data_IF_644129796161
#
_entry.id   IF_644129796161
#
_cell.length_a   1.000
_cell.length_b   1.000
_cell.length_c   1.000
_cell.angle_alpha   90.00
_cell.angle_beta   90.00
_cell.angle_gamma   90.00
#
_symmetry.space_group_name_H-M   'P 1'
#
loop_
_entity.id
_entity.type
_entity.pdbx_description
1 polymer ?
#
# COMPACT_ATOMS: atom_id res chain seq x y z
N UNK A 1 3.73 7.97 16.80
CA UNK A 1 2.43 8.90 16.14
C UNK A 1 1.47 7.20 16.08
N UNK A 2 0.05 7.96 15.91
CA UNK A 2 -1.08 7.00 15.74
C UNK A 2 -0.68 6.12 14.30
N UNK A 3 -0.21 7.10 13.44
CA UNK A 3 0.36 6.54 12.06
C UNK A 3 1.53 4.92 12.38
N UNK A 4 1.97 4.69 13.47
CA UNK A 4 2.69 3.64 13.38
C UNK A 4 1.66 2.54 14.27
N UNK A 5 1.23 2.99 15.01
CA UNK A 5 -0.10 2.00 15.88
C UNK A 5 -0.77 1.02 15.03
N UNK A 6 -0.99 1.79 13.80
CA UNK A 6 -2.13 1.51 12.42
C UNK A 6 -1.77 -0.10 11.99
N UNK A 7 -0.52 -0.11 11.93
CA UNK A 7 0.34 -1.36 10.77
C UNK A 7 0.18 -2.46 11.59
N UNK A 8 0.37 -1.95 13.05
CA UNK A 8 0.01 -3.66 14.21
C UNK A 8 -0.88 -4.00 14.21
N UNK A 9 -1.89 -2.96 14.50
CA UNK A 9 -3.84 -3.63 14.98
C UNK A 9 -4.00 -3.99 13.71
N UNK A 10 -3.67 -3.55 12.51
CA UNK A 10 -4.27 -4.26 11.20
C UNK A 10 -3.35 -5.81 11.06
N UNK A 11 -2.59 -5.98 11.16
CA UNK A 11 -1.97 -7.31 11.01
C UNK A 11 -2.46 -8.52 11.99
N UNK A 12 -2.64 -7.77 13.40
CA UNK A 12 -3.38 -8.31 14.27
C UNK A 12 -4.76 -8.49 13.80
N UNK A 13 -5.44 -7.74 13.33
CA UNK A 13 -6.60 -8.06 12.44
C UNK A 13 -6.65 -8.70 11.45
N UNK A 14 -5.96 -8.49 10.48
CA UNK A 14 -5.83 -9.76 9.25
C UNK A 14 -5.77 -11.01 9.97
N UNK A 15 -4.70 -11.76 10.81
CA UNK A 15 -4.60 -12.93 11.61
C UNK A 15 -5.96 -13.31 12.04
N UNK A 16 -5.93 -12.86 12.92
CA UNK A 16 -7.46 -12.87 13.76
C UNK A 16 -8.68 -13.13 12.61
N UNK A 17 -9.05 -12.78 12.15
CA UNK A 17 -10.03 -12.55 10.89
C UNK A 17 -9.26 -14.03 9.97
N UNK A 18 -8.47 -14.17 9.65
CA UNK A 18 -7.62 -15.74 8.96
C UNK A 18 -8.00 -17.11 9.89
N UNK A 19 -7.61 -16.64 10.87
CA UNK A 19 -8.13 -18.09 12.00
C UNK A 19 -9.47 -18.33 12.14
N UNK A 20 -10.35 -17.32 11.94
CA UNK A 20 -11.77 -17.75 12.21
C UNK A 20 -12.22 -18.01 10.89
N UNK A 21 -11.83 -17.36 9.67
CA UNK A 21 -12.31 -18.63 8.03
C UNK A 21 -11.85 -19.68 8.28
N UNK A 22 -10.69 -20.27 8.86
CA UNK A 22 -9.93 -21.35 8.93
C UNK A 22 -10.99 -22.50 9.74
N UNK A 23 -11.38 -22.24 10.43
CA UNK A 23 -12.26 -22.74 11.45
C UNK A 23 -13.96 -23.00 10.81
N UNK A 24 -14.12 -21.74 9.89
CA UNK A 24 -15.37 -22.30 8.95
C UNK A 24 -15.25 -23.44 7.75
N UNK A 25 -17.09 -24.60 7.62
CA UNK A 25 -16.25 -25.68 6.25
C UNK A 25 -16.60 -24.97 5.30
N UNK A 26 -16.74 -23.89 5.26
CA UNK A 26 -16.98 -23.35 3.95
C UNK A 26 -15.44 -22.30 3.84
N UNK A 27 -14.52 -22.79 3.73
CA UNK A 27 -13.21 -21.90 3.36
C UNK A 27 -13.64 -21.10 2.40
N UNK A 28 -14.01 -20.28 1.99
CA UNK A 28 -13.60 -19.07 0.11
C UNK A 28 -12.94 -17.95 0.80
N UNK A 29 -11.67 -18.08 0.37
CA UNK A 29 -10.78 -17.03 0.03
C UNK A 29 -11.29 -15.93 -0.88
N UNK A 30 -11.70 -16.46 -1.87
CA UNK A 30 -12.21 -15.18 -2.73
C UNK A 30 -12.80 -14.35 -2.80
N UNK A 31 -13.72 -14.75 -1.31
CA UNK A 31 -15.28 -13.98 -1.02
C UNK A 31 -14.72 -13.23 -0.03
N UNK A 32 -13.85 -13.52 1.21
CA UNK A 32 -13.14 -13.07 2.57
C UNK A 32 -12.31 -12.23 1.96
N UNK A 33 -11.16 -12.51 1.07
CA UNK A 33 -10.39 -11.09 1.49
C UNK A 33 -10.68 -9.72 0.35
N UNK A 34 -11.61 -9.93 -0.85
CA UNK A 34 -12.10 -8.36 -1.32
C UNK A 34 -13.20 -7.91 -0.10
N UNK A 35 -13.70 -8.54 1.06
CA UNK A 35 -14.66 -7.81 1.92
C UNK A 35 -13.70 -7.16 2.86
N UNK A 36 -12.32 -8.16 3.08
CA UNK A 36 -11.48 -7.48 4.47
C UNK A 36 -11.04 -6.36 3.84
N UNK A 37 -11.03 -6.39 2.75
CA UNK A 37 -10.13 -5.14 2.55
C UNK A 37 -10.48 -3.67 1.85
N UNK A 38 -12.11 -3.63 1.93
CA UNK A 38 -12.83 -2.84 1.78
C UNK A 38 -13.12 -2.36 3.08
N UNK A 39 -13.42 -3.28 3.80
CA UNK A 39 -12.95 -2.51 5.63
C UNK A 39 -11.59 -1.79 6.04
N UNK A 40 -10.08 -2.77 5.69
CA UNK A 40 -9.09 -2.50 6.38
C UNK A 40 -8.41 -1.06 5.46
N UNK A 41 -8.54 -0.81 3.77
CA UNK A 41 -8.35 0.26 3.59
C UNK A 41 -9.17 1.41 3.80
N UNK A 42 -10.72 1.23 3.29
CA UNK A 42 -11.71 2.04 3.81
C UNK A 42 -11.21 2.73 4.94
N UNK A 43 -11.06 1.77 5.85
CA UNK A 43 -11.11 2.69 7.46
C UNK A 43 -9.72 3.39 7.36
N UNK A 44 -8.45 3.15 6.69
CA UNK A 44 -7.15 3.84 6.85
C UNK A 44 -7.59 4.76 6.09
N UNK A 45 -8.58 5.54 4.80
CA UNK A 45 -8.74 6.73 3.94
C UNK A 45 -9.91 7.36 4.92
N UNK A 46 -10.69 6.55 5.77
CA UNK A 46 -11.38 7.24 6.27
C UNK A 46 -11.68 7.81 7.90
N UNK A 47 -10.54 7.20 8.51
CA UNK A 47 -9.46 8.28 9.34
C UNK A 47 -8.99 9.45 9.17
N UNK A 48 -8.40 9.75 8.10
CA UNK A 48 -7.44 10.50 7.33
C UNK A 48 -8.54 11.88 7.24
N UNK A 49 -9.82 11.49 6.60
CA UNK A 49 -10.45 12.32 6.36
C UNK A 49 -11.22 12.68 7.78
N UNK A 50 -11.65 11.62 8.96
CA UNK A 50 -12.02 12.02 10.23
C UNK A 50 -11.29 13.10 10.65
N UNK A 51 -9.59 12.36 10.90
CA UNK A 51 -8.93 13.23 12.10
C UNK A 51 -8.40 14.92 11.17
N UNK A 52 -8.13 14.94 10.13
CA UNK A 52 -7.81 15.99 9.60
C UNK A 52 -9.42 16.93 9.86
N UNK A 53 -10.46 16.69 9.67
CA UNK A 53 -11.29 17.23 9.87
C UNK A 53 -11.37 17.47 11.52
N UNK A 54 -11.03 16.97 12.49
CA UNK A 54 -11.56 17.13 13.72
C UNK A 54 -10.28 18.26 14.02
N UNK A 55 -9.21 17.67 13.43
CA UNK A 55 -8.02 18.55 13.61
C UNK A 55 -8.51 20.47 13.39
N UNK A 56 -8.65 20.54 11.88
CA UNK A 56 -9.29 21.60 11.72
C UNK A 56 -10.40 22.48 12.41
N UNK A 57 -11.30 21.78 12.87
CA UNK A 57 -12.30 22.68 13.07
C UNK A 57 -12.77 22.39 14.88
N UNK A 58 -11.63 21.38 15.71
CA UNK A 58 -11.61 21.66 16.87
C UNK A 58 -10.34 21.50 17.26
N UNK A 59 -9.95 21.91 18.98
CA UNK A 59 -8.29 21.44 18.94
C UNK A 59 -7.92 19.98 18.99
N UNK A 60 -7.01 19.32 18.79
CA UNK A 60 -6.25 18.31 18.45
C UNK A 60 -6.50 17.21 19.67
N UNK A 61 -6.83 17.92 20.89
CA UNK A 61 -7.60 17.16 22.48
C UNK A 61 -8.66 16.37 21.85
N UNK A 62 -9.60 16.78 21.15
CA UNK A 62 -10.88 16.05 20.82
C UNK A 62 -11.02 14.90 19.94
N UNK A 63 -9.87 14.92 19.34
CA UNK A 63 -9.14 13.63 18.17
C UNK A 63 -8.86 12.31 19.24
N UNK A 64 -7.99 12.44 20.50
CA UNK A 64 -8.18 11.94 21.42
C UNK A 64 -9.01 11.30 22.02
N UNK A 65 -9.70 12.13 22.61
CA UNK A 65 -11.53 11.95 22.79
C UNK A 65 -12.06 10.95 22.22
N UNK A 66 -12.46 11.01 20.81
CA UNK A 66 -13.20 10.50 19.83
C UNK A 66 -12.46 9.36 19.42
N UNK A 67 -11.46 9.14 19.59
CA UNK A 67 -10.62 7.73 18.99
C UNK A 67 -10.98 7.10 20.87
N UNK A 68 -10.75 7.55 21.89
CA UNK A 68 -10.80 6.54 23.36
C UNK A 68 -12.49 6.59 23.04
N UNK A 69 -13.38 7.28 22.84
CA UNK A 69 -15.12 6.78 22.84
C UNK A 69 -15.00 5.88 21.93
N UNK A 70 -14.38 6.02 20.88
CA UNK A 70 -14.44 4.38 19.76
C UNK A 70 -14.37 3.32 20.74
N UNK A 71 -13.14 3.29 21.22
CA UNK A 71 -12.30 1.88 21.80
C UNK A 71 -13.46 1.65 22.49
N UNK A 72 -14.15 2.57 23.24
CA UNK A 72 -15.01 2.20 24.41
C UNK A 72 -16.29 1.94 24.38
N UNK A 73 -16.88 2.01 22.86
CA UNK A 73 -17.80 1.93 22.48
C UNK A 73 -17.82 0.14 21.68
N UNK A 74 -16.76 -0.17 21.18
CA UNK A 74 -15.93 -1.01 20.83
C UNK A 74 -15.85 -2.35 21.98
N UNK A 75 -15.20 -1.92 22.96
CA UNK A 75 -15.31 -2.41 24.25
C UNK A 75 -16.97 -3.00 24.73
N UNK A 76 -17.27 -2.25 24.46
CA UNK A 76 -19.24 -2.30 25.30
C UNK A 76 -19.20 -3.23 24.17
N UNK A 77 -19.47 -3.41 22.99
CA UNK A 77 -20.08 -4.45 22.45
C UNK A 77 -19.31 -5.86 22.50
N UNK A 78 -17.91 -5.93 22.63
CA UNK A 78 -17.46 -6.62 22.37
C UNK A 78 -17.56 -7.51 23.90
N UNK A 79 -17.99 -6.84 25.27
CA UNK A 79 -18.56 -7.55 26.46
C UNK A 79 -19.89 -7.70 26.50
N UNK A 80 -20.42 -7.17 25.89
CA UNK A 80 -21.85 -7.12 25.67
C UNK A 80 -22.54 -8.48 24.99
N UNK A 81 -21.79 -7.92 23.93
CA UNK A 81 -22.67 -9.30 22.40
C UNK A 81 -21.42 -10.22 22.07
N UNK A 82 -20.41 -10.54 22.13
CA UNK A 82 -19.31 -11.61 22.55
C UNK A 82 -19.54 -12.50 23.12
N UNK A 83 -19.82 -13.59 23.22
CA UNK A 83 -19.78 -14.89 24.74
C UNK A 83 -18.68 -15.24 24.83
N UNK A 84 -17.72 -15.20 25.92
CA UNK A 84 -16.55 -15.36 25.92
C UNK A 84 -16.40 -17.30 25.71
N UNK A 85 -16.59 -17.58 24.33
CA UNK A 85 -15.73 -19.07 24.10
C UNK A 85 -14.85 -19.25 23.89
N UNK A 86 -14.14 -20.37 24.72
CA UNK A 86 -13.07 -21.09 25.13
C UNK A 86 -12.47 -21.76 23.71
N UNK A 87 -11.81 -21.54 22.77
CA UNK A 87 -12.21 -22.20 21.06
C UNK A 87 -11.19 -22.89 21.01
N UNK A 88 -9.78 -22.55 22.09
CA UNK A 88 -9.29 -23.75 21.83
C UNK A 88 -8.32 -24.33 23.51
N UNK A 89 -7.67 -25.61 23.20
CA UNK A 89 -6.88 -26.06 24.53
C UNK A 89 -5.47 -24.71 24.60
N UNK A 90 -5.24 -24.76 26.16
CA UNK A 90 -4.18 -23.83 26.23
C UNK A 90 -3.00 -24.28 25.95
N UNK A 91 -1.96 -23.62 24.71
CA UNK A 91 -1.06 -23.76 24.32
C UNK A 91 0.20 -23.21 25.56
N UNK A 92 1.00 -24.38 25.73
CA UNK A 92 2.44 -24.15 26.38
C UNK A 92 3.01 -22.58 25.79
N UNK A 93 3.02 -21.60 26.35
CA UNK A 93 3.97 -20.28 26.41
C UNK A 93 5.15 -20.78 25.97
N UNK A 94 5.81 -21.67 26.35
CA UNK A 94 7.17 -21.60 26.76
C UNK A 94 7.95 -22.51 25.49
N UNK A 95 7.10 -22.87 24.20
CA UNK A 95 7.00 -23.59 23.33
C UNK A 95 6.77 -22.43 22.22
N UNK A 96 7.01 -21.20 22.59
CA UNK A 96 6.92 -20.05 21.46
C UNK A 96 8.45 -19.49 21.69
N UNK A 97 9.26 -19.06 20.34
CA UNK A 97 10.70 -18.63 20.62
C UNK A 97 10.11 -16.87 20.40
N UNK A 98 10.34 -16.47 21.85
CA UNK A 98 9.98 -15.12 22.04
C UNK A 98 11.09 -14.14 21.55
N UNK A 99 11.95 -14.95 21.88
CA UNK A 99 13.54 -14.21 21.39
C UNK A 99 14.02 -14.17 19.62
N UNK A 100 13.41 -15.03 18.80
CA UNK A 100 13.42 -14.79 17.44
C UNK A 100 12.37 -14.00 17.40
N UNK A 101 11.33 -14.17 17.62
CA UNK A 101 10.20 -12.58 17.47
C UNK A 101 10.93 -11.56 17.59
N UNK A 102 11.85 -11.00 18.73
CA UNK A 102 12.04 -9.77 19.36
C UNK A 102 13.26 -9.69 18.16
N UNK A 103 13.93 -10.65 17.74
CA UNK A 103 15.51 -10.08 16.66
C UNK A 103 14.56 -9.72 15.38
N UNK A 104 13.45 -10.65 15.01
CA UNK A 104 13.10 -10.14 13.99
C UNK A 104 12.64 -8.46 13.73
N UNK A 105 10.98 -8.24 15.30
CA UNK A 105 11.36 -7.42 15.21
C UNK A 105 11.92 -5.72 15.67
N UNK A 106 13.19 -6.35 15.80
CA UNK A 106 14.61 -5.49 16.07
C UNK A 106 15.32 -5.20 14.91
N UNK A 107 15.22 -5.82 14.01
CA UNK A 107 15.60 -6.18 12.47
C UNK A 107 14.65 -4.87 11.56
N UNK A 108 13.50 -5.33 12.08
CA UNK A 108 12.39 -4.81 11.51
C UNK A 108 12.19 -2.60 11.66
N UNK A 109 12.64 -2.57 12.94
CA UNK A 109 12.60 -1.44 13.81
C UNK A 109 14.24 -0.77 12.85
N UNK A 110 15.51 -1.69 12.99
CA UNK A 110 16.66 -0.76 12.27
C UNK A 110 16.57 -0.66 11.12
N UNK A 111 15.82 -1.53 10.21
CA UNK A 111 15.88 -1.55 8.61
C UNK A 111 14.39 0.20 8.44
N UNK A 112 13.36 0.53 9.44
CA UNK A 112 12.41 1.01 9.22
C UNK A 112 13.11 2.64 9.72
N UNK A 113 14.28 2.49 10.82
CA UNK A 113 14.72 3.67 10.90
C UNK A 113 16.42 4.28 9.72
N UNK A 114 16.54 3.35 9.46
CA UNK A 114 17.96 3.46 8.24
C UNK A 114 17.11 4.12 6.93
N UNK A 115 16.08 3.50 6.83
CA UNK A 115 15.01 4.40 5.43
C UNK A 115 14.77 5.94 5.92
N UNK A 116 13.61 5.64 7.20
CA UNK A 116 13.25 6.76 7.32
C UNK A 116 14.24 8.50 7.85
N UNK A 117 15.12 7.92 8.50
CA UNK A 117 16.20 8.90 8.91
C UNK A 117 17.49 9.01 8.12
N UNK A 118 17.61 7.97 7.33
CA UNK A 118 18.82 7.96 5.98
C UNK A 118 19.29 9.37 5.42
N UNK A 119 18.63 10.15 5.16
CA UNK A 119 18.47 11.41 4.67
C UNK A 119 18.59 12.52 5.82
N UNK A 120 17.85 12.69 6.63
CA UNK A 120 18.65 13.25 7.72
C UNK A 120 19.46 13.33 8.77
N UNK A 121 20.74 12.05 8.12
CA UNK A 121 21.91 11.59 8.86
C UNK A 121 22.93 11.84 7.42
N UNK A 122 22.80 11.93 6.32
CA UNK A 122 23.63 12.25 5.17
C UNK A 122 24.13 10.63 4.68
N UNK A 123 23.07 9.84 5.06
CA UNK A 123 23.25 7.99 5.02
C UNK A 123 24.91 7.55 5.53
N UNK A 124 25.46 7.38 4.22
CA UNK A 124 26.58 6.46 4.68
C UNK A 124 27.92 7.61 5.10
N UNK A 125 27.62 8.42 4.44
CA UNK A 125 28.64 9.71 5.34
C UNK A 125 28.75 9.78 6.84
N UNK A 126 27.34 9.51 7.44
CA UNK A 126 27.22 9.80 8.83
C UNK A 126 27.69 8.29 9.62
N UNK A 127 28.84 8.25 10.66
CA UNK A 127 29.15 7.32 11.46
C UNK A 127 27.89 6.42 11.79
N UNK A 128 26.21 7.38 12.60
CA UNK A 128 25.24 7.05 13.17
C UNK A 128 25.09 5.74 11.95
N UNK A 129 24.64 5.93 10.30
CA UNK A 129 24.14 5.04 9.90
C UNK A 129 24.95 3.88 9.25
N UNK A 130 26.15 4.27 9.28
CA UNK A 130 27.06 2.86 9.16
C UNK A 130 27.26 1.88 10.40
N UNK A 131 27.11 2.82 11.55
CA UNK A 131 26.69 1.49 12.50
C UNK A 131 25.87 0.93 12.39
N UNK A 132 24.78 1.55 12.15
CA UNK A 132 23.01 0.97 12.12
C UNK A 132 23.50 0.01 10.93
N UNK A 133 23.90 0.12 9.56
CA UNK A 133 23.80 -0.97 8.82
C UNK A 133 24.48 -2.09 8.74
N UNK A 134 25.79 -2.11 9.93
CA UNK A 134 26.44 -2.93 10.74
C UNK A 134 25.47 -3.61 11.54
N UNK A 135 24.95 -3.39 12.21
CA UNK A 135 24.00 -3.43 13.63
C UNK A 135 22.57 -4.54 12.63
N UNK A 136 22.40 -3.68 11.57
CA UNK A 136 21.17 -4.69 10.95
C UNK A 136 21.85 -6.40 9.85
N UNK A 137 23.25 -5.96 9.71
CA UNK A 137 23.95 -7.06 9.36
C UNK A 137 23.98 -7.96 10.23
N UNK A 138 24.27 -7.57 11.79
CA UNK A 138 24.64 -8.51 12.93
C UNK A 138 23.33 -9.25 13.25
N UNK A 139 22.16 -8.44 13.55
CA UNK A 139 20.92 -8.75 13.60
C UNK A 139 19.99 -9.84 12.41
N UNK A 140 20.35 -9.54 11.30
CA UNK A 140 20.12 -10.50 10.49
C UNK A 140 20.56 -12.01 10.17
N UNK A 141 22.33 -11.82 11.27
CA UNK A 141 22.89 -13.03 10.65
C UNK A 141 22.41 -13.86 11.99
N UNK A 142 21.92 -12.98 12.98
CA UNK A 142 21.39 -13.79 14.82
C UNK A 142 20.09 -14.27 14.18
N UNK A 143 19.17 -13.42 13.54
CA UNK A 143 18.22 -14.21 12.63
C UNK A 143 18.27 -15.41 12.01
N UNK A 144 19.12 -15.35 10.88
CA UNK A 144 19.41 -16.52 10.52
C UNK A 144 20.10 -17.57 11.59
N UNK A 145 20.81 -17.44 12.06
CA UNK A 145 21.64 -18.95 12.96
C UNK A 145 20.72 -19.36 13.68
N UNK A 146 19.48 -18.48 14.29
CA UNK A 146 18.30 -19.13 15.31
C UNK A 146 17.72 -19.26 14.37
N UNK A 147 16.92 -18.79 13.16
CA UNK A 147 16.34 -20.21 12.78
C UNK A 147 16.78 -21.40 12.11
N UNK A 148 17.95 -21.33 12.13
CA UNK A 148 18.89 -22.97 11.28
C UNK A 148 18.84 -23.48 12.92
N UNK A 149 19.38 -23.19 13.72
CA UNK A 149 19.53 -24.20 15.21
C UNK A 149 18.08 -24.47 16.02
N UNK A 150 17.34 -23.62 16.03
CA UNK A 150 16.01 -24.24 16.79
C UNK A 150 15.26 -24.87 16.22
N UNK A 151 14.75 -25.83 17.63
CA UNK A 151 13.67 -26.94 16.76
C UNK A 151 12.47 -26.01 16.10
N UNK A 152 12.12 -25.29 16.81
CA UNK A 152 10.70 -24.09 16.85
C UNK A 152 11.13 -23.20 16.37
N UNK A 153 11.57 -22.39 15.64
CA UNK A 153 11.81 -20.84 15.28
C UNK A 153 10.81 -20.38 14.48
N UNK A 154 10.40 -18.92 15.30
CA UNK A 154 9.42 -18.15 14.98
C UNK A 154 9.41 -18.53 13.53
N UNK A 155 10.22 -18.09 12.19
CA UNK A 155 10.17 -18.12 10.93
C UNK A 155 10.74 -19.85 10.92
N UNK A 156 9.98 -20.37 9.85
CA UNK A 156 10.23 -21.76 9.52
C UNK A 156 11.27 -21.63 8.34
N UNK A 157 12.47 -22.46 8.36
CA UNK A 157 13.36 -22.64 6.94
C UNK A 157 12.34 -22.90 5.26
N UNK A 158 11.64 -23.82 5.86
CA UNK A 158 10.75 -24.68 4.67
C UNK A 158 9.84 -23.42 4.09
N UNK A 159 9.63 -22.69 4.82
CA UNK A 159 8.71 -21.66 4.49
C UNK A 159 9.67 -20.90 2.82
N UNK A 160 10.56 -20.37 3.03
CA UNK A 160 11.37 -20.14 2.14
C UNK A 160 11.55 -20.25 1.26
N UNK A 161 11.18 -22.26 1.15
CA UNK A 161 11.44 -23.32 -0.19
C UNK A 161 10.55 -22.83 -0.93
N UNK A 162 9.25 -22.14 -0.70
CA UNK A 162 8.18 -22.12 -2.13
C UNK A 162 9.08 -21.47 -3.16
N UNK A 163 9.04 -22.09 -3.93
CA UNK A 163 9.42 -21.14 -5.85
C UNK A 163 8.76 -19.99 -6.00
N UNK A 164 7.02 -19.81 -5.63
CA UNK A 164 6.25 -18.89 -6.20
C UNK A 164 6.12 -17.43 -4.83
N UNK A 165 6.65 -17.78 -4.00
CA UNK A 165 6.65 -17.11 -2.61
C UNK A 165 7.38 -15.81 -2.78
N UNK A 166 8.44 -16.06 -3.26
CA UNK A 166 10.06 -15.12 -3.30
C UNK A 166 9.14 -13.88 -4.50
N UNK A 167 8.76 -14.41 -5.86
CA UNK A 167 8.36 -13.15 -6.30
C UNK A 167 7.00 -12.91 -6.50
N UNK A 168 6.29 -13.25 -5.47
CA UNK A 168 4.83 -12.80 -4.91
C UNK A 168 5.77 -11.63 -3.80
N UNK A 169 6.37 -11.64 -2.90
CA UNK A 169 7.02 -10.79 -2.08
C UNK A 169 8.08 -9.94 -2.77
N UNK A 170 8.49 -10.38 -3.54
CA UNK A 170 8.72 -8.95 -4.66
C UNK A 170 8.10 -7.90 -5.11
N UNK A 171 6.62 -8.48 -5.65
CA UNK A 171 5.70 -7.82 -6.55
C UNK A 171 5.05 -7.15 -5.00
N UNK A 172 4.72 -7.72 -3.82
CA UNK A 172 4.30 -6.65 -3.15
C UNK A 172 5.24 -5.46 -2.61
N UNK A 173 6.22 -5.65 -2.08
CA UNK A 173 7.30 -4.67 -2.49
C UNK A 173 7.09 -3.56 -2.99
N UNK A 174 7.19 -3.94 -4.32
CA UNK A 174 7.45 -3.24 -5.35
C UNK A 174 5.52 -2.42 -5.56
N UNK A 175 4.71 -2.83 -5.24
CA UNK A 175 3.80 -2.18 -5.25
C UNK A 175 3.38 -1.41 -4.80
N UNK A 176 3.90 -1.44 -3.00
CA UNK A 176 4.15 -0.84 -2.52
C UNK A 176 4.81 0.58 -2.54
N UNK A 177 6.04 0.35 -2.88
CA UNK A 177 6.78 1.55 -3.29
C UNK A 177 6.36 2.30 -4.10
N UNK A 178 5.93 1.84 -5.35
CA UNK A 178 4.96 2.43 -6.25
C UNK A 178 4.19 3.13 -5.59
N UNK A 179 3.15 2.78 -4.51
CA UNK A 179 1.93 3.60 -3.94
C UNK A 179 2.83 4.60 -2.61
N UNK A 180 3.41 4.56 -1.63
CA UNK A 180 4.44 5.11 -1.72
C UNK A 180 4.71 6.44 -1.99
N UNK A 181 4.23 7.11 -3.39
CA UNK A 181 4.51 8.39 -4.35
C UNK A 181 2.92 8.89 -3.41
N UNK A 182 2.14 8.66 -2.72
CA UNK A 182 1.31 9.51 -2.20
C UNK A 182 1.56 10.08 -0.93
N UNK A 183 2.36 9.66 -0.36
CA UNK A 183 3.12 10.04 1.05
C UNK A 183 3.87 10.99 0.72
N UNK A 184 4.80 10.98 -0.14
CA UNK A 184 5.95 12.16 -0.30
C UNK A 184 5.29 13.18 -1.43
N UNK A 185 5.43 12.56 -2.27
CA UNK A 185 5.41 13.24 -3.70
C UNK A 185 3.56 14.09 -4.41
N UNK A 186 2.70 13.16 -3.63
CA UNK A 186 1.42 14.02 -3.50
C UNK A 186 1.26 15.39 -2.60
N UNK A 187 1.67 14.85 -1.14
CA UNK A 187 2.18 16.06 -0.06
C UNK A 187 2.61 17.04 -0.31
N UNK A 188 3.91 16.44 -0.40
CA UNK A 188 4.53 17.83 -1.61
C UNK A 188 4.14 18.39 -2.62
N UNK A 189 3.31 18.00 -3.19
CA UNK A 189 2.98 18.77 -4.56
C UNK A 189 1.61 19.63 -3.89
N UNK A 190 0.90 19.19 -2.77
CA UNK A 190 -0.47 20.03 -2.54
C UNK A 190 0.24 20.88 -1.56
N UNK A 191 1.21 20.51 -0.48
CA UNK A 191 1.57 21.40 0.66
C UNK A 191 2.17 22.65 -0.16
N UNK A 192 3.70 22.20 -1.26
CA UNK A 192 4.51 23.22 -1.44
C UNK A 192 4.27 24.23 -2.95
N UNK A 193 3.67 22.66 -3.99
CA UNK A 193 3.27 23.94 -4.98
C UNK A 193 1.89 24.36 -5.05
N UNK A 194 1.04 23.36 -4.98
CA UNK A 194 -0.47 24.20 -4.89
C UNK A 194 -0.56 24.76 -3.01
N UNK A 195 0.09 24.89 -2.73
CA UNK A 195 -0.11 25.77 -0.94
C UNK A 195 -1.68 25.13 -0.62
N UNK A 196 -2.38 24.16 -1.22
CA UNK A 196 -3.98 23.94 -0.60
C UNK A 196 -3.50 23.59 0.66
N UNK A 197 -5.12 24.33 2.05
CA UNK A 197 -4.95 23.21 3.13
C UNK A 197 -5.24 21.78 3.07
N UNK A 198 -4.62 21.47 4.00
CA UNK A 198 -5.04 19.72 3.85
C UNK A 198 -6.41 19.41 3.98
N UNK A 199 -7.23 20.21 4.41
CA UNK A 199 -9.00 20.07 4.62
C UNK A 199 -9.30 19.79 3.17
N UNK A 200 -8.36 20.31 1.93
CA UNK A 200 -8.98 20.52 0.73
C UNK A 200 -8.03 18.84 0.10
N UNK A 201 -7.09 18.89 0.17
CA UNK A 201 -6.44 17.41 -0.40
C UNK A 201 -7.08 16.41 0.45
N UNK A 202 -7.32 16.09 1.83
CA UNK A 202 -7.69 14.91 2.50
C UNK A 202 -9.23 14.71 1.74
N UNK A 203 -9.84 15.64 0.81
CA UNK A 203 -11.26 15.04 0.51
C UNK A 203 -10.86 14.73 -0.75
N UNK A 204 -9.90 14.11 -1.35
CA UNK A 204 -9.04 12.99 -2.55
C UNK A 204 -9.69 11.56 -1.91
N UNK A 205 -9.17 11.47 -0.59
CA UNK A 205 -9.22 10.13 0.20
C UNK A 205 -10.83 9.62 -0.09
N UNK A 206 -12.14 10.54 -0.33
CA UNK A 206 -13.11 9.87 -0.26
C UNK A 206 -13.02 9.58 -2.07
N UNK A 207 -12.33 10.31 -2.84
CA UNK A 207 -12.37 9.26 -4.46
C UNK A 207 -11.28 7.55 -4.35
N UNK A 208 -10.14 8.08 -3.24
CA UNK A 208 -9.61 6.69 -2.97
C UNK A 208 -11.05 5.43 -2.71
N UNK A 209 -11.67 6.14 -1.59
CA UNK A 209 -12.36 4.97 -1.03
C UNK A 209 -13.59 4.51 -2.17
N UNK A 210 -13.76 5.61 -3.09
CA UNK A 210 -14.55 4.58 -4.05
C UNK A 210 -14.00 3.83 -5.25
N UNK A 211 -12.66 4.11 -5.31
CA UNK A 211 -11.65 3.57 -6.24
C UNK A 211 -11.37 2.02 -5.25
N UNK A 212 -11.19 2.04 -4.27
CA UNK A 212 -10.88 0.52 -3.44
C UNK A 212 -12.64 -0.54 -3.29
N UNK A 213 -13.72 0.02 -2.99
CA UNK A 213 -14.96 -0.10 -2.84
C UNK A 213 -15.21 -0.65 -4.97
N UNK A 214 -14.84 -0.27 -5.66
CA UNK A 214 -15.27 -1.09 -7.19
C UNK A 214 -13.74 -1.95 -7.40
N UNK A 215 -12.68 -1.65 -6.85
CA UNK A 215 -11.72 -2.54 -6.90
C UNK A 215 -12.33 -4.18 -6.34
N UNK A 216 -12.44 -3.65 -5.25
CA UNK A 216 -12.63 -5.02 -4.39
C UNK A 216 -14.34 -5.88 -4.71
N UNK A 217 -14.99 -4.97 -5.29
CA UNK A 217 -16.39 -5.42 -6.18
C UNK A 217 -15.70 -6.54 -6.91
N UNK A 218 -14.88 -5.71 -8.09
CA UNK A 218 -14.47 -6.53 -8.97
C UNK A 218 -13.70 -7.75 -8.92
N UNK A 219 -12.82 -7.23 -8.16
CA UNK A 219 -11.59 -8.80 -7.65
C UNK A 219 -12.90 -9.97 -7.24
N UNK A 220 -13.92 -9.05 -6.16
CA UNK A 220 -14.75 -10.31 -5.52
C UNK A 220 -15.71 -11.03 -6.72
N UNK A 221 -15.90 -10.12 -7.81
CA UNK A 221 -16.85 -10.69 -9.12
C UNK A 221 -15.92 -11.49 -9.81
N UNK A 222 -14.61 -11.33 -10.31
CA UNK A 222 -13.70 -12.26 -10.87
C UNK A 222 -13.26 -13.49 -10.44
N UNK A 223 -13.04 -13.22 -9.19
CA UNK A 223 -12.36 -14.70 -8.19
C UNK A 223 -13.73 -15.40 -8.27
N UNK A 224 -14.63 -15.00 -7.28
CA UNK A 224 -15.51 -15.90 -6.65
C UNK A 224 -16.81 -16.19 -7.47
N UNK A 225 -17.34 -15.12 -8.91
CA UNK A 225 -18.26 -15.54 -9.07
C UNK A 225 -17.63 -15.76 -11.09
N UNK A 226 -16.95 -15.66 -11.47
CA UNK A 226 -16.61 -15.89 -12.64
C UNK A 226 -15.37 -17.17 -12.40
N UNK A 227 -14.57 -16.76 -11.33
CA UNK A 227 -13.92 -17.98 -11.37
C UNK A 227 -12.52 -17.62 -12.47
N UNK A 228 -12.41 -16.83 -12.77
CA UNK A 228 -11.17 -16.45 -13.74
C UNK A 228 -10.11 -16.45 -13.13
N UNK A 229 -8.91 -16.41 -13.51
CA UNK A 229 -7.36 -16.79 -13.39
C UNK A 229 -6.78 -15.20 -12.19
N UNK A 230 -6.62 -15.68 -11.69
CA UNK A 230 -5.45 -14.49 -11.10
C UNK A 230 -4.76 -13.56 -11.26
N UNK A 231 -3.81 -14.35 -11.95
CA UNK A 231 -3.03 -13.67 -13.01
C UNK A 231 -3.46 -12.35 -13.76
N UNK A 232 -4.69 -12.74 -14.36
CA UNK A 232 -4.86 -11.75 -15.35
C UNK A 232 -5.59 -10.67 -14.25
N UNK A 233 -6.51 -10.72 -13.03
CA UNK A 233 -6.70 -9.62 -11.98
C UNK A 233 -5.38 -9.23 -11.86
N UNK A 234 -3.97 -9.47 -11.40
CA UNK A 234 -2.81 -9.02 -11.23
C UNK A 234 -2.51 -7.79 -12.20
N UNK A 235 -2.70 -8.24 -13.62
CA UNK A 235 -2.54 -7.41 -14.59
C UNK A 235 -3.41 -6.10 -14.91
N UNK A 236 -5.06 -6.46 -14.73
CA UNK A 236 -5.96 -5.25 -14.21
C UNK A 236 -5.65 -4.91 -13.68
N UNK A 237 -4.80 -5.01 -11.87
CA UNK A 237 -4.75 -4.27 -10.67
C UNK A 237 -3.30 -3.54 -11.55
N UNK A 238 -2.26 -3.84 -11.91
CA UNK A 238 -1.14 -2.98 -12.34
C UNK A 238 -1.59 -2.52 -13.93
N UNK A 239 -2.26 -2.71 -14.50
CA UNK A 239 -3.10 -1.40 -15.78
C UNK A 239 -3.36 -0.10 -14.86
N UNK A 240 -4.51 -0.74 -13.33
CA UNK A 240 -5.25 0.45 -12.73
C UNK A 240 -3.85 1.29 -11.94
N UNK A 241 -2.74 0.85 -11.92
CA UNK A 241 -1.69 1.48 -11.32
C UNK A 241 -1.14 2.01 -12.16
N UNK A 242 -0.58 1.71 -13.44
CA UNK A 242 -0.24 2.61 -14.33
C UNK A 242 -0.90 3.63 -14.96
N UNK A 243 -2.34 3.67 -14.93
CA UNK A 243 -3.21 4.67 -14.87
C UNK A 243 -3.25 5.73 -13.67
N UNK A 244 -2.88 5.20 -12.66
CA UNK A 244 -2.66 6.37 -11.73
C UNK A 244 -1.43 7.37 -11.80
N UNK A 245 -0.20 6.21 -12.26
CA UNK A 245 1.06 6.90 -12.23
C UNK A 245 1.20 8.10 -13.31
N UNK A 246 1.13 7.48 -14.80
CA UNK A 246 0.32 8.30 -16.01
C UNK A 246 -0.25 9.33 -15.28
N UNK A 247 -1.52 9.40 -15.03
CA UNK A 247 -2.69 10.24 -14.68
C UNK A 247 -1.66 11.55 -14.01
N UNK A 248 -1.39 10.98 -13.30
CA UNK A 248 -0.76 12.29 -12.07
C UNK A 248 0.29 13.08 -12.86
N UNK A 249 1.20 11.83 -13.86
CA UNK A 249 1.92 12.49 -14.25
C UNK A 249 1.88 13.53 -15.24
N UNK A 250 0.79 13.21 -15.91
CA UNK A 250 0.12 13.91 -16.88
C UNK A 250 -1.05 15.37 -16.54
N UNK A 251 -1.46 15.34 -15.47
CA UNK A 251 -2.06 16.18 -14.85
C UNK A 251 -1.29 17.27 -13.83
N UNK A 252 0.15 16.89 -13.10
CA UNK A 252 0.63 18.11 -12.74
C UNK A 252 0.67 18.63 -13.06
N UNK A 253 0.11 20.16 -12.81
CA UNK A 253 1.12 21.33 -12.90
C UNK A 253 0.25 22.39 -11.81
N UNK A 254 1.20 23.64 -12.29
CA UNK A 254 0.90 24.97 -10.88
C UNK A 254 -0.96 25.30 -10.94
N UNK A 255 -0.93 25.41 -12.46
CA UNK A 255 -2.53 25.63 -12.65
C UNK A 255 -3.65 24.59 -12.31
N UNK A 256 -3.32 23.55 -11.76
CA UNK A 256 -4.53 22.57 -12.18
C UNK A 256 -5.54 22.38 -10.62
N UNK A 257 -6.75 22.43 -11.51
CA UNK A 257 -7.72 22.06 -10.41
C UNK A 257 -8.17 21.27 -9.53
N UNK A 258 -8.26 20.82 -8.71
CA UNK A 258 -8.47 19.31 -7.67
C UNK A 258 -9.14 18.33 -8.44
N UNK A 259 -10.42 18.73 -9.11
CA UNK A 259 -10.93 17.83 -9.92
C UNK A 259 -10.66 17.37 -10.86
N UNK A 260 -9.48 17.23 -11.16
CA UNK A 260 -8.46 17.11 -12.68
C UNK A 260 -7.55 15.39 -11.79
N UNK A 261 -7.90 15.22 -10.07
CA UNK A 261 -6.98 14.21 -9.80
C UNK A 261 -7.74 13.40 -9.09
N UNK A 262 -9.44 13.82 -9.41
CA UNK A 262 -9.76 12.14 -9.03
C UNK A 262 -10.14 11.41 -9.68
N UNK A 263 -10.23 11.22 -10.81
CA UNK A 263 -9.81 10.28 -11.33
C UNK A 263 -8.43 9.41 -11.62
N UNK A 264 -7.03 9.97 -11.33
CA UNK A 264 -6.19 9.44 -10.84
C UNK A 264 -5.97 8.65 -10.03
N UNK A 265 -6.72 9.22 -8.24
CA UNK A 265 -6.74 8.76 -6.83
C UNK A 265 -7.79 7.90 -7.21
N UNK A 266 -9.06 7.90 -7.96
CA UNK A 266 -10.06 6.47 -8.00
C UNK A 266 -8.96 4.90 -8.50
N UNK A 267 -8.29 5.53 -9.62
CA UNK A 267 -7.68 4.66 -10.48
C UNK A 267 -6.18 3.73 -9.18
N UNK A 268 -5.72 5.01 -8.26
CA UNK A 268 -4.75 4.31 -6.95
C UNK A 268 -5.73 3.66 -6.11
N UNK A 269 -6.91 3.78 -5.81
CA UNK A 269 -7.61 2.97 -4.79
C UNK A 269 -8.53 1.67 -5.76
N UNK A 270 -8.75 1.82 -6.58
CA UNK A 270 -9.01 0.58 -7.37
C UNK A 270 -7.65 -0.55 -7.70
N UNK A 271 -6.38 0.49 -8.06
CA UNK A 271 -5.32 -0.84 -8.36
C UNK A 271 -4.86 -1.43 -6.77
N UNK A 272 -4.81 -0.57 -5.92
CA UNK A 272 -4.66 -1.21 -4.38
C UNK A 272 -5.41 -2.29 -4.01
N UNK A 273 -6.77 -1.99 -4.08
CA UNK A 273 -7.61 -2.92 -3.77
C UNK A 273 -7.66 -4.20 -4.71
N UNK A 274 -7.15 -4.32 -5.87
CA UNK A 274 -7.48 -5.20 -6.52
C UNK A 274 -6.27 -5.94 -6.05
N UNK A 275 -4.98 -5.07 -6.35
CA UNK A 275 -3.66 -6.39 -5.68
C UNK A 275 -3.66 -6.82 -4.67
N UNK A 276 -3.71 -6.06 -3.56
CA UNK A 276 -3.79 -6.56 -2.46
C UNK A 276 -4.62 -7.60 -2.26
N UNK A 277 -6.08 -7.38 -2.69
CA UNK A 277 -6.61 -8.88 -2.22
C UNK A 277 -6.13 -9.84 -3.21
N UNK A 278 -5.79 -10.07 -4.21
CA UNK A 278 -5.48 -10.70 -5.22
C UNK A 278 -4.08 -11.32 -5.18
N UNK A 279 -2.91 -10.75 -4.43
CA UNK A 279 -1.86 -11.38 -3.40
C UNK A 279 -1.99 -12.23 -2.29
N UNK A 280 -3.10 -11.72 -1.44
CA UNK A 280 -3.25 -12.52 -0.77
C UNK A 280 -3.88 -13.71 -0.92
N UNK A 281 -4.97 -13.77 -1.94
CA UNK A 281 -5.33 -14.93 -1.95
C UNK A 281 -4.33 -16.02 -2.74
N UNK A 282 -3.45 -15.06 -3.51
CA UNK A 282 -2.07 -15.80 -4.18
C UNK A 282 -1.19 -17.06 -2.97
N UNK A 283 -1.24 -16.00 -2.09
CA UNK A 283 -0.35 -16.48 -0.80
C UNK A 283 -1.12 -17.80 0.14
N UNK A 284 -2.24 -17.88 0.14
CA UNK A 284 -3.28 -18.78 0.67
C UNK A 284 -3.09 -19.96 -0.45
N UNK A 285 -3.01 -19.86 -2.05
CA UNK A 285 -2.43 -21.00 -2.72
C UNK A 285 -1.43 -21.53 -2.75
N UNK A 286 -0.06 -20.48 -2.58
CA UNK A 286 1.45 -21.17 -2.48
C UNK A 286 1.21 -22.08 -1.10
N UNK A 287 1.09 -21.31 0.03
CA UNK A 287 1.39 -22.35 1.14
C UNK A 287 0.16 -23.05 1.39
N UNK A 288 1.18 -24.05 2.27
CA UNK A 288 0.40 -24.95 3.44
C UNK A 288 -0.16 -24.12 4.36
N UNK A 289 -1.21 -24.33 5.01
CA UNK A 289 -1.90 -24.50 6.46
C UNK A 289 -0.77 -23.91 7.34
N UNK A 290 0.12 -25.15 7.56
CA UNK A 290 1.24 -24.73 8.59
C UNK A 290 2.50 -23.76 8.51
N UNK A 291 2.52 -23.29 7.06
CA UNK A 291 2.82 -21.89 7.09
C UNK A 291 2.63 -20.65 6.46
N UNK A 292 1.13 -21.20 6.61
CA UNK A 292 -0.03 -19.71 5.79
C UNK A 292 1.04 -18.42 6.91
N UNK A 293 0.21 -18.22 7.90
CA UNK A 293 0.52 -17.71 8.99
C UNK A 293 1.84 -16.89 9.30
N UNK A 294 2.90 -17.78 9.45
CA UNK A 294 4.28 -17.37 9.28
C UNK A 294 4.72 -16.43 8.33
N UNK A 295 4.02 -17.11 6.61
CA UNK A 295 3.92 -16.12 5.37
C UNK A 295 3.37 -15.09 5.31
N UNK A 296 2.19 -15.30 6.17
CA UNK A 296 1.42 -13.63 5.80
C UNK A 296 1.88 -13.20 6.85
N UNK A 297 2.91 -13.15 8.06
CA UNK A 297 3.44 -12.28 8.73
C UNK A 297 4.51 -11.61 8.02
N UNK A 298 5.37 -12.38 7.26
CA UNK A 298 6.37 -11.82 6.69
C UNK A 298 6.06 -11.07 5.47
N UNK A 299 4.87 -11.65 4.60
CA UNK A 299 4.09 -10.57 3.93
C UNK A 299 3.72 -8.89 4.91
N UNK A 300 3.34 -9.10 5.57
CA UNK A 300 2.58 -8.30 6.02
C UNK A 300 3.71 -7.44 6.25
N UNK A 301 4.53 -7.77 6.99
CA UNK A 301 6.41 -6.77 6.90
C UNK A 301 6.48 -5.70 6.05
N UNK A 302 6.80 -6.64 4.91
CA UNK A 302 6.66 -6.26 3.39
C UNK A 302 6.36 -5.13 2.90
N UNK A 303 4.65 -5.71 2.90
CA UNK A 303 3.93 -4.78 2.08
C UNK A 303 3.53 -3.40 3.52
N UNK A 304 3.68 -3.78 4.81
CA UNK A 304 3.30 -2.26 5.79
C UNK A 304 4.63 -1.75 6.15
N UNK A 305 5.74 -2.28 6.12
CA UNK A 305 6.86 -1.47 6.70
C UNK A 305 7.59 -1.60 5.72
N UNK A 306 8.44 -2.42 4.97
CA UNK A 306 9.72 -2.56 3.92
C UNK A 306 9.35 -1.66 2.77
N UNK A 307 7.90 -2.05 2.10
CA UNK A 307 7.72 -1.62 0.31
C UNK A 307 7.36 0.15 1.16
N UNK A 308 6.34 0.46 1.78
CA UNK A 308 6.20 1.75 1.71
C UNK A 308 6.97 2.71 2.50
N UNK A 309 7.74 2.42 3.25
CA UNK A 309 8.94 3.23 3.81
C UNK A 309 10.39 3.29 2.80
N UNK A 310 10.85 2.01 1.93
CA UNK A 310 11.45 2.12 1.21
C UNK A 310 11.20 2.79 -0.43
N UNK A 311 9.91 3.08 -0.10
CA UNK A 311 9.59 3.85 -0.96
C UNK A 311 9.46 5.32 -0.83
N UNK A 312 9.00 5.55 0.11
CA UNK A 312 9.09 7.05 0.65
C UNK A 312 10.88 7.25 0.86
N UNK A 313 11.84 6.57 1.01
CA UNK A 313 12.69 6.89 1.08
C UNK A 313 13.76 7.34 0.02
N UNK A 314 13.22 6.39 -1.11
CA UNK A 314 13.66 6.67 -2.41
C UNK A 314 13.11 7.70 -3.16
N UNK A 315 12.00 8.53 -2.76
CA UNK A 315 11.27 9.45 -3.43
C UNK A 315 12.00 10.91 -2.66
N UNK A 316 11.98 11.08 -1.53
CA UNK A 316 12.45 11.74 -0.92
C UNK A 316 13.97 11.99 -1.35
N UNK A 317 15.15 11.15 -1.22
CA UNK A 317 16.16 11.23 -1.68
C UNK A 317 15.84 12.05 -3.51
N UNK A 318 14.93 11.06 -4.03
CA UNK A 318 14.96 12.30 -5.87
C UNK A 318 14.77 13.29 -5.50
N UNK A 319 13.56 13.95 -4.82
CA UNK A 319 13.66 15.55 -4.33
C UNK A 319 14.68 15.86 -4.07
N UNK A 320 15.48 15.39 -3.30
CA UNK A 320 16.73 16.06 -2.64
C UNK A 320 17.71 16.78 -3.64
N UNK A 321 17.56 15.48 -4.46
CA UNK A 321 18.53 15.67 -5.67
C UNK A 321 17.97 16.46 -6.89
N UNK A 322 16.81 15.86 -7.57
CA UNK A 322 16.46 16.63 -8.35
C UNK A 322 16.15 18.52 -8.55
N UNK A 323 15.41 19.04 -7.04
CA UNK A 323 14.96 20.17 -7.01
C UNK A 323 16.23 20.66 -6.79
N UNK A 324 17.14 20.75 -6.19
CA UNK A 324 18.52 21.72 -6.22
C UNK A 324 19.29 21.90 -7.84
N UNK A 325 18.99 20.31 -8.37
CA UNK A 325 19.48 20.09 -9.76
C UNK A 325 19.02 21.47 -10.80
N UNK A 326 17.45 21.31 -10.64
CA UNK A 326 16.68 21.64 -11.80
C UNK A 326 16.60 23.58 -11.57
N UNK A 327 17.37 23.42 -9.85
CA UNK A 327 17.26 25.13 -9.32
C UNK A 327 18.45 25.46 -10.44
N UNK A 328 19.26 24.75 -10.18
CA UNK A 328 20.76 25.28 -10.69
C UNK A 328 21.10 25.61 -12.38
N UNK A 329 20.42 24.76 -12.89
CA UNK A 329 19.99 24.31 -14.48
C UNK A 329 19.23 25.76 -14.82
N UNK A 330 17.89 26.08 -14.53
CA UNK A 330 16.89 26.98 -14.46
C UNK A 330 17.29 28.34 -14.43
N UNK A 331 17.83 28.61 -13.14
CA UNK A 331 18.37 29.75 -12.22
C UNK A 331 19.81 30.33 -13.04
N UNK A 332 20.36 29.25 -14.02
CA UNK A 332 21.50 30.03 -14.91
C UNK A 332 21.06 30.71 -16.15
N UNK A 333 19.79 30.70 -16.37
CA UNK A 333 19.27 30.84 -17.43
C UNK A 333 18.56 32.25 -17.24
N UNK A 334 18.26 32.65 -16.22
CA UNK A 334 17.29 33.74 -15.59
C UNK A 334 18.32 35.07 -15.40
N UNK A 335 18.14 35.83 -16.62
CA UNK A 335 19.46 36.87 -16.63
C UNK A 335 18.73 38.18 -15.33
N UNK A 336 20.06 38.93 -15.45
CA UNK A 336 19.56 39.98 -14.79
C UNK A 336 18.35 41.37 -15.39
N UNK A 337 18.38 40.76 -16.56
CA UNK A 337 17.23 41.89 -17.93
C UNK A 337 15.78 41.14 -17.19
N UNK A 338 15.39 40.02 -17.12
CA UNK A 338 14.46 40.12 -16.26
C UNK A 338 13.64 40.14 -15.27
N UNK A 339 14.77 40.81 -13.69
CA UNK A 339 13.91 41.66 -12.79
C UNK A 339 14.38 42.93 -13.26
N UNK A 340 14.74 42.99 -14.36
CA UNK A 340 14.88 44.95 -14.17
C UNK A 340 13.72 45.92 -14.35
N UNK A 341 11.89 45.22 -14.36
CA UNK A 341 11.30 45.81 -14.58
C UNK A 341 10.46 45.88 -13.44
N UNK A 342 10.37 44.87 -12.52
CA UNK A 342 10.13 45.38 -11.28
C UNK A 342 10.48 44.73 -10.06
N UNK A 343 11.68 45.57 -9.33
CA UNK A 343 12.34 45.28 -8.13
C UNK A 343 11.49 45.02 -6.76
N UNK A 344 10.07 45.36 -6.53
CA UNK A 344 9.58 45.28 -5.72
C UNK A 344 9.04 43.58 -5.90
N UNK A 345 9.01 42.92 -6.47
CA UNK A 345 8.31 41.88 -6.49
C UNK A 345 9.47 40.59 -6.43
N UNK A 346 10.68 40.72 -6.06
CA UNK A 346 11.62 40.08 -6.40
C UNK A 346 11.47 38.63 -5.18
N UNK A 347 10.89 38.47 -3.96
CA UNK A 347 10.41 37.47 -3.16
C UNK A 347 9.54 36.38 -4.05
N UNK A 348 8.50 37.40 -4.21
CA UNK A 348 7.43 36.87 -5.21
C UNK A 348 7.45 35.81 -6.09
N UNK A 349 8.84 36.51 -7.35
CA UNK A 349 9.00 35.78 -8.67
C UNK A 349 9.98 34.45 -7.92
N UNK A 350 10.81 34.93 -6.72
CA UNK A 350 11.62 33.30 -6.23
C UNK A 350 10.43 32.54 -5.82
N UNK A 351 9.58 32.31 -5.05
CA UNK A 351 9.07 31.92 -4.35
C UNK A 351 8.16 30.79 -5.31
N UNK A 352 7.58 31.73 -6.42
CA UNK A 352 7.03 30.74 -7.55
C UNK A 352 7.87 30.26 -8.54
N UNK A 353 9.49 30.80 -8.41
CA UNK A 353 10.32 29.72 -9.27
C UNK A 353 10.58 28.53 -8.64
N UNK A 354 10.64 28.98 -7.27
CA UNK A 354 10.73 27.29 -6.37
C UNK A 354 9.98 26.30 -6.57
N UNK A 355 8.85 27.01 -6.55
CA UNK A 355 7.28 26.38 -6.44
C UNK A 355 7.23 25.26 -8.01
N UNK A 356 8.04 26.08 -9.00
CA UNK A 356 7.55 25.58 -10.39
C UNK A 356 8.96 24.64 -10.84
N UNK A 357 10.20 25.02 -10.02
CA UNK A 357 11.29 23.80 -10.36
C UNK A 357 10.86 22.85 -9.56
N UNK A 358 10.27 22.58 -8.69
CA UNK A 358 9.53 21.43 -7.52
C UNK A 358 8.98 21.00 -8.33
N UNK A 359 7.71 21.12 -9.35
CA UNK A 359 6.91 20.84 -10.10
C UNK A 359 7.33 19.57 -10.81
N UNK A 360 8.23 20.27 -11.47
CA UNK A 360 9.32 20.17 -12.81
C UNK A 360 10.23 18.60 -12.10
N UNK A 361 10.68 19.00 -10.88
CA UNK A 361 10.97 18.05 -9.94
C UNK A 361 10.10 16.89 -10.01
N UNK A 362 9.17 16.75 -8.80
CA UNK A 362 8.03 15.84 -9.02
C UNK A 362 8.03 15.22 -9.97
N UNK A 363 7.65 15.80 -11.29
CA UNK A 363 7.18 15.20 -12.25
C UNK A 363 8.15 14.26 -13.04
N UNK A 364 9.40 14.75 -13.28
CA UNK A 364 10.43 13.77 -13.43
C UNK A 364 10.69 12.42 -12.84
N UNK A 365 10.56 13.01 -11.41
CA UNK A 365 10.22 11.15 -10.80
C UNK A 365 9.29 10.36 -10.97
N UNK A 366 7.96 11.26 -11.17
CA UNK A 366 6.38 10.56 -11.89
C UNK A 366 6.99 9.66 -13.06
N UNK A 367 7.33 10.38 -13.95
CA UNK A 367 8.26 9.96 -15.59
C UNK A 367 8.85 8.60 -14.93
N UNK A 368 9.95 8.76 -13.91
CA UNK A 368 10.65 7.75 -14.24
C UNK A 368 9.97 6.06 -13.13
N UNK A 369 9.32 6.72 -12.19
CA UNK A 369 8.30 5.39 -11.59
C UNK A 369 7.08 4.83 -12.49
N UNK A 370 6.23 5.91 -13.40
CA UNK A 370 5.56 5.17 -14.34
C UNK A 370 6.08 4.17 -15.31
N UNK A 371 7.41 4.74 -15.72
CA UNK A 371 8.47 3.91 -16.73
C UNK A 371 8.88 2.52 -15.66
N UNK A 372 9.34 2.29 -14.54
CA UNK A 372 9.38 1.44 -13.98
C UNK A 372 8.18 0.55 -13.75
N UNK A 373 7.28 1.44 -13.56
CA UNK A 373 5.68 0.22 -13.94
C UNK A 373 5.70 -0.66 -15.09
N UNK A 374 5.47 0.44 -15.79
CA UNK A 374 5.33 -0.23 -17.72
C UNK A 374 6.49 -1.38 -17.20
N UNK A 375 7.57 -1.10 -17.51
CA UNK A 375 8.66 -2.21 -17.39
C UNK A 375 7.86 -3.43 -16.71
N UNK A 376 7.77 -2.83 -15.16
CA UNK A 376 7.49 -4.01 -14.71
C UNK A 376 6.25 -5.04 -14.85
N UNK A 377 5.13 -4.07 -15.04
CA UNK A 377 4.06 -4.69 -16.42
C UNK A 377 4.34 -5.77 -17.60
N UNK A 378 5.26 -5.12 -17.70
CA UNK A 378 5.81 -5.86 -19.28
C UNK A 378 6.63 -7.45 -19.08
N UNK A 379 7.67 -7.07 -17.62
CA UNK A 379 8.12 -8.49 -17.20
C UNK A 379 6.78 -9.40 -16.82
N UNK A 380 5.69 -9.12 -16.07
CA UNK A 380 4.81 -9.38 -15.48
C UNK A 380 3.47 -10.36 -16.32
N UNK A 381 3.52 -9.67 -17.70
CA UNK A 381 3.15 -10.70 -19.01
C UNK A 381 3.42 -11.83 -19.92
N UNK A 382 5.45 -11.71 -18.85
CA UNK A 382 6.07 -12.69 -19.64
C UNK A 382 6.45 -13.70 -18.79
N UNK A 383 5.49 -13.57 -17.23
CA UNK A 383 5.70 -14.33 -16.53
C UNK A 383 4.69 -15.16 -16.15
N UNK A 384 5.54 -17.12 -16.67
CA UNK A 384 3.73 -17.67 -16.36
C UNK A 384 4.07 -17.98 -14.88
N UNK A 385 2.93 -17.49 -14.25
CA UNK A 385 2.58 -17.87 -12.73
C UNK A 385 2.09 -19.27 -12.72
N UNK A 386 2.40 -19.95 -12.21
CA UNK A 386 1.77 -21.24 -11.83
C UNK A 386 0.58 -21.22 -11.23
N UNK A 387 -0.47 -21.74 -11.83
CA UNK A 387 -1.87 -21.40 -11.82
C UNK A 387 -1.99 -23.24 -11.52
N UNK A 388 -2.73 -23.43 -10.15
CA UNK A 388 -2.73 -24.79 -10.16
C UNK A 388 -3.92 -25.20 -10.97
N UNK A 389 -3.87 -25.94 -12.41
CA UNK A 389 -4.71 -27.22 -13.26
C UNK A 389 -5.85 -27.29 -13.06
N UNK A 390 -6.83 -27.09 -11.68
CA UNK A 390 -7.54 -27.56 -11.48
C UNK A 390 -8.98 -26.29 -11.82
N UNK A 391 -8.39 -24.99 -12.55
CA UNK A 391 -9.45 -24.46 -12.44
C UNK A 391 -9.60 -24.32 -14.52
N UNK A 392 -11.04 -24.83 -14.54
CA UNK A 392 -11.26 -25.22 -16.05
C UNK A 392 -10.15 -24.27 -17.23
N UNK A 393 -10.15 -24.79 -18.55
CA UNK A 393 -9.53 -24.20 -19.57
C UNK A 393 -9.85 -22.52 -19.80
N UNK A 394 -8.98 -21.81 -19.35
CA UNK A 394 -8.72 -19.95 -19.50
C UNK A 394 -9.99 -19.36 -20.56
N UNK A 395 -10.94 -19.25 -20.51
CA UNK A 395 -11.51 -18.07 -21.44
C UNK A 395 -10.83 -17.27 -21.75
N UNK A 396 -10.60 -17.48 -23.12
CA UNK A 396 -9.79 -16.41 -23.98
C UNK A 396 -10.38 -15.22 -23.55
N UNK A 397 -9.52 -13.46 -23.66
CA UNK A 397 -9.86 -12.82 -23.50
C UNK A 397 -11.01 -12.14 -24.34
N UNK A 398 -11.50 -12.79 -25.56
CA UNK A 398 -12.78 -12.53 -26.33
C UNK A 398 -14.27 -13.13 -25.49
N UNK A 399 -13.93 -14.40 -24.70
CA UNK A 399 -14.52 -14.98 -24.09
C UNK A 399 -15.15 -14.24 -22.68
N UNK A 400 -14.05 -13.31 -21.89
CA UNK A 400 -14.37 -12.51 -20.80
C UNK A 400 -15.34 -11.82 -21.43
N UNK A 401 -15.03 -11.06 -22.68
CA UNK A 401 -15.12 -9.51 -23.29
C UNK A 401 -16.90 -9.61 -23.30
N UNK A 402 -17.33 -11.43 -24.01
CA UNK A 402 -18.45 -11.50 -24.42
C UNK A 402 -19.57 -11.68 -23.22
N UNK A 403 -18.49 -12.63 -22.49
CA UNK A 403 -19.83 -12.61 -21.11
C UNK A 403 -20.01 -11.55 -20.57
N UNK A 404 -18.88 -10.62 -20.12
CA UNK A 404 -19.56 -9.31 -19.45
C UNK A 404 -20.62 -8.42 -20.51
N UNK A 405 -20.36 -8.50 -21.56
CA UNK A 405 -21.68 -8.07 -22.30
C UNK A 405 -23.04 -8.50 -22.42
N UNK A 406 -22.80 -9.87 -21.93
CA UNK A 406 -24.04 -10.72 -21.90
C UNK A 406 -24.31 -10.53 -20.64
N UNK A 407 -23.50 -10.71 -19.32
CA UNK A 407 -24.04 -9.86 -18.10
C UNK A 407 -24.76 -8.97 -17.90
N UNK A 408 -24.47 -7.56 -18.88
CA UNK A 408 -24.89 -6.26 -18.60
C UNK A 408 -26.20 -6.76 -19.49
N UNK A 409 -25.82 -7.42 -20.38
CA UNK A 409 -27.46 -7.61 -21.15
C UNK A 409 -28.76 -8.24 -20.37
N UNK A 410 -28.07 -9.58 -19.69
CA UNK A 410 -29.48 -9.86 -18.88
C UNK A 410 -30.06 -9.07 -17.71
N UNK A 411 -29.02 -8.04 -17.11
CA UNK A 411 -29.42 -7.52 -16.34
C UNK A 411 -30.13 -6.29 -16.88
N UNK A 412 -30.44 -6.13 -17.96
CA UNK A 412 -31.58 -5.09 -18.83
C UNK A 412 -32.39 -5.44 -19.09
N UNK A 413 -32.50 -6.64 -19.44
CA UNK A 413 -33.96 -7.68 -19.66
C UNK A 413 -34.35 -8.63 -19.31
N UNK A 414 -33.93 -9.27 -17.91
CA UNK A 414 -35.06 -10.20 -17.27
C UNK A 414 -36.29 -8.95 -16.91
N UNK A 415 -37.33 -9.59 -17.09
CA UNK A 415 -38.37 -9.47 -16.96
C UNK A 415 -38.72 -9.93 -14.77
N UNK A 416 -39.51 -9.06 -14.16
CA UNK A 416 -39.56 -9.28 -12.62
C UNK A 416 -40.74 -10.27 -13.03
N UNK A 417 -40.02 -11.55 -12.50
CA UNK A 417 -40.52 -13.12 -12.15
C UNK A 417 -40.24 -13.81 -12.87
N UNK A 418 -39.03 -14.52 -12.54
CA UNK A 418 -38.89 -15.89 -12.03
C UNK A 418 -37.88 -16.44 -11.43
N UNK A 419 -38.24 -16.59 -9.73
CA UNK A 419 -37.59 -17.14 -9.33
C UNK A 419 -37.15 -18.80 -9.34
N UNK A 420 -36.43 -18.93 -9.86
CA UNK A 420 -35.79 -20.49 -9.11
C UNK A 420 -34.93 -20.59 -8.09
#
# INVERSE_FOLDING_TARGET
SLHDALPIFQGTFECMSNIQLWMTPKRDFTVFFPWLHIVILGSIQLSDLITTYLMFHYHWTYMNLFIAGLMLIVLLIQTTCIKHFRFMRKFPLFGIDWLGGALWAALLAEIAFLFNYGDWYDWWNSPVIRQLTIAILITLGFCIWRMMTIRHPFLEPKMWTYRHYWPLLGLVTLVEAFLATEHVLEEVFYEEVMKYEELVSVQLNWFAIIGIVAGCVFSYWWMHIKRYNYVRLVIVGFIGLTGYLAGFYLTLSTDIHISQLYLPTICRGFAYAVLSATFMVCLEEIMTFQHFFQGLGVFNMLHMVVGGVLGCAVYAQGLAYYVPDNLARYGSAIDHVSFSSNPFNLGHYMEEFISQMMEVSIKQIYGWVAYACIFLFLLLLLYDFPVRRSLKSMPSWKDVAREVKNTFWRTTHTPPGKKE
#
